data_IF_722450487469
#
_entry.id   IF_722450487469
#
_cell.length_a   1.000
_cell.length_b   1.000
_cell.length_c   1.000
_cell.angle_alpha   90.00
_cell.angle_beta   90.00
_cell.angle_gamma   90.00
#
_symmetry.space_group_name_H-M   'P 1'
#
loop_
_entity.id
_entity.type
_entity.pdbx_description
1 polymer ?
#
# COMPACT_ATOMS: atom_id res chain seq x y z
N UNK A 1 7.64 -50.56 48.36
CA UNK A 1 7.12 -49.25 47.76
C UNK A 1 8.10 -48.17 47.28
N UNK A 2 9.72 -48.67 47.14
CA UNK A 2 10.46 -47.95 46.29
C UNK A 2 10.54 -48.22 44.73
N UNK A 3 9.90 -49.12 44.61
CA UNK A 3 10.13 -49.34 42.81
C UNK A 3 8.85 -48.49 42.16
N UNK A 4 7.92 -48.06 43.16
CA UNK A 4 6.89 -47.23 42.00
C UNK A 4 7.39 -46.05 42.00
N UNK A 5 8.20 -45.28 43.35
CA UNK A 5 8.96 -44.22 42.70
C UNK A 5 9.96 -43.96 41.78
N UNK A 6 10.34 -45.21 41.57
CA UNK A 6 11.57 -44.95 40.45
C UNK A 6 10.59 -45.13 39.04
N UNK A 7 9.65 -46.16 38.74
CA UNK A 7 8.77 -45.93 37.28
C UNK A 7 8.40 -44.54 37.49
N UNK A 8 7.83 -43.86 38.18
CA UNK A 8 6.98 -42.54 37.91
C UNK A 8 8.43 -41.34 37.87
N UNK A 9 9.26 -41.33 38.42
CA UNK A 9 10.11 -40.38 37.79
C UNK A 9 10.73 -40.57 36.38
N UNK A 10 10.80 -41.85 36.19
CA UNK A 10 11.25 -42.22 34.68
C UNK A 10 10.46 -41.95 33.75
N UNK A 11 9.41 -42.07 34.20
CA UNK A 11 8.31 -41.58 33.23
C UNK A 11 7.51 -40.20 33.24
N UNK A 12 8.10 -39.21 34.48
CA UNK A 12 7.80 -37.84 34.14
C UNK A 12 9.39 -37.24 33.54
N UNK A 13 10.52 -37.90 33.54
CA UNK A 13 11.84 -37.95 32.54
C UNK A 13 11.34 -37.64 31.19
N UNK A 14 10.81 -38.93 30.40
CA UNK A 14 10.81 -39.57 29.07
C UNK A 14 9.43 -38.70 28.88
N UNK A 15 8.54 -37.72 29.68
CA UNK A 15 7.66 -36.54 29.28
C UNK A 15 8.25 -35.47 29.34
N UNK A 16 9.60 -34.93 29.72
CA UNK A 16 9.79 -33.69 29.97
C UNK A 16 10.99 -33.90 28.28
N UNK A 17 11.18 -34.71 28.26
CA UNK A 17 11.96 -35.20 27.10
C UNK A 17 11.31 -34.91 25.79
N UNK A 18 10.02 -35.32 25.76
CA UNK A 18 9.62 -35.23 24.58
C UNK A 18 8.82 -33.68 24.32
N UNK A 19 8.31 -32.77 25.41
CA UNK A 19 8.78 -31.62 24.87
C UNK A 19 9.42 -30.75 24.78
N UNK A 20 10.76 -31.01 24.87
CA UNK A 20 12.33 -30.25 24.02
C UNK A 20 11.99 -30.69 22.50
N UNK A 21 11.42 -31.86 22.06
CA UNK A 21 11.18 -31.99 20.79
C UNK A 21 9.77 -31.15 19.85
N UNK A 22 9.26 -30.63 21.02
CA UNK A 22 8.49 -29.78 19.55
C UNK A 22 8.83 -28.63 19.17
N UNK A 23 9.97 -28.74 18.25
CA UNK A 23 10.22 -27.56 17.30
C UNK A 23 9.10 -27.19 16.68
N UNK A 24 8.64 -26.39 16.77
CA UNK A 24 8.08 -25.42 15.59
C UNK A 24 8.40 -25.17 14.37
N UNK A 25 8.26 -25.61 13.65
CA UNK A 25 8.86 -25.16 12.33
C UNK A 25 8.50 -23.55 12.30
N UNK A 26 10.18 -23.04 12.18
CA UNK A 26 9.85 -21.48 11.86
C UNK A 26 9.21 -20.95 10.74
N UNK A 27 8.61 -20.21 10.79
CA UNK A 27 7.47 -19.71 9.95
C UNK A 27 8.39 -19.35 8.78
N UNK A 28 9.65 -18.85 8.92
CA UNK A 28 10.49 -18.50 7.99
C UNK A 28 10.25 -19.52 6.80
N UNK A 29 10.60 -20.82 7.08
CA UNK A 29 10.59 -22.01 6.16
C UNK A 29 8.80 -22.36 5.50
N UNK A 30 8.21 -21.72 5.96
CA UNK A 30 6.59 -22.13 5.34
C UNK A 30 6.49 -21.07 3.97
N UNK A 31 6.46 -22.01 2.47
CA UNK A 31 5.91 -21.55 1.57
C UNK A 31 4.45 -20.71 1.71
N UNK A 32 4.33 -19.19 1.90
CA UNK A 32 2.96 -18.22 2.47
C UNK A 32 3.00 -18.09 0.64
N UNK A 33 3.15 -19.20 -0.51
CA UNK A 33 2.45 -18.64 -1.71
C UNK A 33 2.86 -17.88 -2.05
N UNK A 34 2.08 -17.81 -3.46
CA UNK A 34 2.62 -17.18 -4.85
C UNK A 34 2.98 -15.17 -4.10
N UNK A 35 3.78 -14.90 -4.47
CA UNK A 35 4.11 -13.40 -4.23
C UNK A 35 3.70 -12.34 -5.04
N UNK A 36 2.68 -11.48 -4.23
CA UNK A 36 1.49 -10.85 -4.86
C UNK A 36 2.18 -9.26 -5.44
N UNK A 37 1.86 -8.57 -5.72
CA UNK A 37 2.44 -6.98 -6.13
C UNK A 37 1.25 -6.21 -5.54
N UNK A 38 1.03 -5.24 -5.07
CA UNK A 38 0.04 -4.50 -4.78
C UNK A 38 0.46 -3.12 -4.30
N UNK A 39 -0.49 -2.24 -4.28
CA UNK A 39 -0.44 -0.42 -4.01
C UNK A 39 -0.68 -1.07 -2.66
N UNK A 40 0.09 -0.31 -1.29
CA UNK A 40 -0.24 -0.53 0.07
C UNK A 40 -1.52 0.93 0.44
N UNK A 41 -1.38 1.77 -0.13
CA UNK A 41 -2.49 2.35 -0.15
C UNK A 41 -4.12 2.10 -0.27
N UNK A 42 -3.53 1.21 -1.16
CA UNK A 42 -5.47 0.45 -1.46
C UNK A 42 -5.73 -0.75 -0.41
N UNK A 43 -5.19 -1.06 0.61
CA UNK A 43 -5.61 -1.86 1.76
C UNK A 43 -6.36 -1.07 2.53
N UNK A 44 -6.52 -0.15 2.48
CA UNK A 44 -8.03 0.54 3.06
C UNK A 44 -9.26 0.06 2.74
N UNK A 45 -10.23 0.19 3.37
CA UNK A 45 -11.71 0.04 3.25
C UNK A 45 -11.58 0.52 1.56
N UNK A 46 -12.69 0.09 0.25
CA UNK A 46 -12.92 0.68 -0.69
C UNK A 46 -11.72 1.61 -1.00
N UNK A 47 -10.48 0.79 -1.17
CA UNK A 47 -9.16 1.19 -1.94
C UNK A 47 -9.19 2.88 -1.75
N UNK A 48 -9.79 3.68 -0.98
CA UNK A 48 -9.62 5.16 -0.75
C UNK A 48 -8.49 5.83 0.07
N UNK A 49 -7.91 6.54 -0.11
CA UNK A 49 -6.40 6.76 -0.01
C UNK A 49 -6.83 8.70 0.23
N UNK A 50 -7.12 8.97 1.11
CA UNK A 50 -7.69 10.78 1.99
C UNK A 50 -6.52 11.40 1.91
N UNK A 51 -6.14 12.07 1.66
CA UNK A 51 -5.15 13.41 1.37
C UNK A 51 -5.88 14.81 1.55
N UNK A 52 -5.54 15.27 2.88
CA UNK A 52 -4.23 14.92 3.69
C UNK A 52 -4.81 13.61 4.80
N UNK A 53 -3.67 13.21 5.39
CA UNK A 53 -3.97 12.08 5.83
C UNK A 53 -2.66 12.19 7.12
N UNK A 54 -2.77 12.22 8.49
CA UNK A 54 -2.18 12.49 9.53
C UNK A 54 -2.11 14.33 9.65
N UNK A 55 -2.03 14.14 11.00
CA UNK A 55 -1.96 15.84 11.71
C UNK A 55 -0.93 16.48 11.87
N UNK A 56 0.82 16.02 11.99
CA UNK A 56 1.56 16.28 11.46
C UNK A 56 2.18 16.45 10.24
N UNK A 57 3.11 17.21 10.00
CA UNK A 57 4.28 16.92 9.21
C UNK A 57 5.24 15.39 9.07
N UNK A 58 5.23 15.29 9.73
CA UNK A 58 5.92 13.41 9.46
C UNK A 58 5.15 12.31 9.77
N UNK A 59 3.70 12.86 9.90
CA UNK A 59 2.50 11.46 9.33
C UNK A 59 2.07 12.19 7.88
N UNK A 60 1.94 13.20 7.56
CA UNK A 60 1.29 13.36 5.96
C UNK A 60 1.67 12.81 5.34
N UNK A 61 0.86 12.25 4.66
CA UNK A 61 0.98 11.72 3.19
C UNK A 61 1.15 12.51 2.02
N UNK A 62 1.50 13.85 2.01
CA UNK A 62 1.68 14.48 1.35
C UNK A 62 2.86 15.35 1.96
N UNK A 63 3.77 16.48 0.34
CA UNK A 63 4.24 17.17 0.94
C UNK A 63 4.54 18.61 -0.17
N UNK A 64 4.56 19.47 0.16
CA UNK A 64 4.44 21.02 -0.89
C UNK A 64 5.92 21.63 -1.02
N UNK A 65 5.78 21.58 -2.08
CA UNK A 65 7.66 21.78 -2.74
C UNK A 65 7.80 23.57 -2.91
N UNK A 66 7.74 24.40 -2.40
CA UNK A 66 7.65 25.86 -2.24
C UNK A 66 8.52 26.24 -3.27
N UNK A 67 9.16 25.36 -3.84
CA UNK A 67 9.74 25.96 -5.29
C UNK A 67 9.24 25.72 -6.20
N UNK A 68 9.04 24.81 -6.40
CA UNK A 68 7.91 23.95 -7.93
C UNK A 68 6.64 23.97 -7.58
N UNK A 69 5.88 24.62 -6.44
CA UNK A 69 4.82 24.71 -6.14
C UNK A 69 4.00 23.36 -6.75
N UNK A 70 4.17 22.48 -6.12
CA UNK A 70 3.67 21.07 -6.09
C UNK A 70 3.35 20.34 -4.93
N UNK A 71 2.05 20.14 -4.88
CA UNK A 71 1.65 19.25 -4.20
C UNK A 71 1.71 17.62 -4.46
N UNK A 72 2.85 17.21 -3.55
CA UNK A 72 3.36 15.87 -3.98
C UNK A 72 2.64 14.99 -3.08
N UNK A 73 2.12 14.26 -3.63
CA UNK A 73 1.20 12.92 -3.02
C UNK A 73 2.04 11.71 -2.85
N UNK A 74 2.21 11.08 -1.83
CA UNK A 74 2.74 9.71 -1.66
C UNK A 74 2.10 8.33 -2.07
N UNK A 75 2.84 7.96 -3.49
CA UNK A 75 2.10 6.02 -3.47
C UNK A 75 3.11 5.09 -3.82
N UNK A 76 2.59 4.01 -3.22
CA UNK A 76 3.64 2.97 -3.41
C UNK A 76 3.42 1.92 -4.17
N UNK A 77 4.20 0.77 -4.50
CA UNK A 77 4.29 -0.45 -4.33
C UNK A 77 4.77 -1.38 -3.54
N UNK A 78 4.44 -2.84 -3.35
CA UNK A 78 4.79 -3.51 -2.45
C UNK A 78 4.65 -5.09 -3.06
N UNK A 79 5.22 -5.51 -2.58
CA UNK A 79 5.43 -7.35 -2.57
C UNK A 79 4.90 -8.00 -1.65
N UNK A 80 3.78 -8.76 -1.75
CA UNK A 80 3.74 -9.81 -0.38
C UNK A 80 4.57 -11.05 -0.22
N UNK A 81 4.64 -11.77 0.75
CA UNK A 81 5.65 -13.11 0.63
C UNK A 81 6.73 -13.20 0.91
N UNK A 82 7.53 -14.17 1.10
CA UNK A 82 8.90 -14.50 1.18
C UNK A 82 9.58 -13.45 0.89
N UNK A 83 10.43 -12.46 1.31
CA UNK A 83 11.64 -11.70 0.85
C UNK A 83 12.62 -12.48 -0.14
N UNK A 84 12.50 -12.11 -1.42
CA UNK A 84 13.33 -12.62 -2.43
C UNK A 84 14.70 -11.66 -2.68
N UNK A 85 16.00 -11.99 -3.53
CA UNK A 85 16.42 -11.22 -3.96
C UNK A 85 16.28 -10.34 -4.95
N UNK A 86 15.25 -10.86 -5.91
CA UNK A 86 14.53 -10.54 -7.24
C UNK A 86 13.36 -9.23 -6.74
N UNK A 87 14.30 -8.23 -7.97
CA UNK A 87 14.08 -6.66 -8.53
C UNK A 87 12.46 -7.34 -9.03
N UNK A 88 11.83 -6.19 -9.58
CA UNK A 88 10.37 -6.08 -10.38
C UNK A 88 10.21 -5.14 -10.70
N UNK A 89 9.32 -4.29 -11.88
CA UNK A 89 9.03 -3.69 -12.06
C UNK A 89 7.21 -3.46 -12.68
N UNK A 90 6.73 -2.05 -12.28
CA UNK A 90 5.19 -2.36 -12.63
C UNK A 90 5.17 -0.90 -14.05
N UNK A 91 3.78 -0.93 -14.87
CA UNK A 91 3.21 -0.04 -15.49
C UNK A 91 2.49 0.99 -14.47
N UNK A 92 1.91 1.94 -14.42
CA UNK A 92 1.20 3.02 -14.13
C UNK A 92 0.68 3.79 -14.44
N UNK A 93 -0.84 3.56 -14.24
CA UNK A 93 -1.62 4.22 -15.29
C UNK A 93 -2.43 4.75 -14.41
N UNK A 94 -3.72 5.46 -14.83
CA UNK A 94 -4.39 6.07 -14.49
C UNK A 94 -6.11 5.56 -14.76
N UNK A 95 -7.58 5.77 -14.01
CA UNK A 95 -8.77 5.35 -14.54
C UNK A 95 -9.85 6.46 -14.14
N UNK A 96 -10.15 7.13 -14.72
CA UNK A 96 -10.72 7.94 -14.72
C UNK A 96 -12.27 7.67 -14.71
N UNK A 97 -12.68 6.71 -15.41
CA UNK A 97 -13.96 5.75 -15.44
C UNK A 97 -14.23 4.82 -14.33
N UNK A 98 -13.28 4.74 -13.33
CA UNK A 98 -13.22 4.48 -12.01
C UNK A 98 -14.15 5.57 -11.08
N UNK A 99 -13.48 6.70 -11.19
CA UNK A 99 -13.65 8.13 -10.76
C UNK A 99 -15.42 8.51 -11.17
N UNK A 100 -15.44 8.30 -12.57
CA UNK A 100 -16.41 8.92 -12.93
C UNK A 100 -18.57 8.07 -12.28
N UNK A 101 -18.02 6.79 -12.43
CA UNK A 101 -18.77 5.95 -12.04
C UNK A 101 -19.07 5.78 -10.13
N UNK A 102 -18.02 6.22 -9.43
CA UNK A 102 -18.36 6.41 -7.82
C UNK A 102 -19.14 7.61 -7.77
N UNK A 103 -18.81 8.82 -8.44
CA UNK A 103 -19.67 10.06 -8.61
C UNK A 103 -20.76 9.95 -8.95
N UNK A 104 -21.39 9.31 -10.36
CA UNK A 104 -22.17 9.02 -10.67
C UNK A 104 -23.48 7.82 -9.74
N UNK A 105 -22.77 7.19 -8.73
CA UNK A 105 -23.51 6.59 -7.96
C UNK A 105 -23.05 7.08 -6.65
N UNK A 106 -23.11 8.43 -6.48
CA UNK A 106 -23.10 8.83 -5.29
C UNK A 106 -22.18 8.14 -4.09
N UNK A 107 -21.06 7.73 -4.26
CA UNK A 107 -20.58 7.47 -3.27
C UNK A 107 -18.97 8.49 -2.86
N UNK A 108 -18.65 9.06 -4.09
CA UNK A 108 -18.24 10.35 -4.03
C UNK A 108 -18.78 11.42 -4.15
N UNK A 109 -19.05 12.10 -2.69
CA UNK A 109 -20.23 12.97 -2.69
C UNK A 109 -19.05 14.71 -3.07
N UNK A 110 -19.76 15.75 -3.23
CA UNK A 110 -18.94 16.84 -3.53
C UNK A 110 -17.37 17.00 -3.98
N UNK A 111 -16.76 15.92 -4.61
CA UNK A 111 -15.57 15.22 -5.48
C UNK A 111 -16.12 15.21 -6.91
N UNK A 112 -14.83 16.13 -7.69
CA UNK A 112 -14.93 15.81 -9.04
C UNK A 112 -13.40 15.38 -9.55
N UNK A 113 -13.71 14.69 -11.13
CA UNK A 113 -12.44 14.00 -11.51
C UNK A 113 -11.10 14.76 -11.46
N UNK A 114 -9.89 14.36 -10.93
CA UNK A 114 -8.66 15.90 -10.59
C UNK A 114 -8.49 15.59 -12.33
N UNK A 115 -8.32 16.15 -12.95
CA UNK A 115 -8.23 16.80 -14.76
C UNK A 115 -6.73 16.29 -15.05
N UNK A 116 -6.71 15.62 -16.18
CA UNK A 116 -5.14 15.16 -16.54
C UNK A 116 -4.30 16.52 -16.45
N UNK A 117 -4.30 17.80 -16.84
CA UNK A 117 -3.48 18.54 -17.40
C UNK A 117 -2.92 19.43 -15.65
N UNK A 118 -3.31 18.60 -14.66
CA UNK A 118 -3.01 19.42 -13.32
C UNK A 118 -2.15 18.05 -12.68
N UNK A 119 -1.64 17.43 -12.95
CA UNK A 119 -1.09 16.49 -12.32
C UNK A 119 0.08 15.73 -13.62
N UNK A 120 1.04 15.16 -12.65
CA UNK A 120 2.37 13.98 -13.22
C UNK A 120 2.18 12.90 -12.62
N UNK A 121 2.32 11.88 -13.20
CA UNK A 121 2.53 10.50 -12.88
C UNK A 121 3.51 9.79 -13.43
N UNK A 122 4.58 8.71 -13.00
CA UNK A 122 5.60 8.26 -13.41
C UNK A 122 4.88 7.06 -14.28
N UNK A 123 5.25 6.81 -15.70
CA UNK A 123 4.41 5.69 -16.25
C UNK A 123 4.82 3.86 -15.90
N UNK A 124 5.89 3.99 -14.94
CA UNK A 124 6.51 2.70 -14.30
C UNK A 124 7.50 3.11 -13.24
N UNK A 125 7.28 2.44 -12.09
CA UNK A 125 8.23 2.09 -11.40
C UNK A 125 8.92 1.15 -11.22
N UNK A 126 10.11 1.13 -11.20
CA UNK A 126 11.17 -0.19 -11.10
C UNK A 126 11.90 -0.51 -9.35
N UNK A 127 11.31 -1.47 -8.76
CA UNK A 127 11.56 -1.97 -7.49
C UNK A 127 12.99 -2.64 -7.53
N UNK A 128 14.17 -2.37 -7.27
CA UNK A 128 15.48 -2.81 -6.90
C UNK A 128 15.72 -4.15 -5.94
N UNK A 129 16.83 -5.30 -6.66
CA UNK A 129 16.97 -6.10 -6.10
C UNK A 129 17.57 -6.11 -4.47
N UNK A 130 16.55 -7.08 -3.74
CA UNK A 130 16.78 -6.89 -2.31
C UNK A 130 15.88 -5.93 -1.14
N UNK A 131 14.86 -5.39 -2.33
CA UNK A 131 13.62 -4.55 -1.67
C UNK A 131 12.30 -5.35 -1.81
N UNK A 132 11.49 -5.06 -1.46
CA UNK A 132 9.76 -5.63 -1.59
C UNK A 132 9.10 -4.47 -1.97
N UNK A 133 9.23 -3.03 -1.87
CA UNK A 133 8.90 -1.81 -2.03
C UNK A 133 9.47 -1.10 -2.41
N UNK A 134 8.41 0.21 -3.12
CA UNK A 134 9.44 1.30 -3.87
C UNK A 134 7.94 2.22 -3.73
N UNK A 135 8.72 3.25 -3.69
CA UNK A 135 7.63 4.71 -3.58
C UNK A 135 7.46 5.46 -4.81
N UNK A 136 6.63 6.39 -5.55
CA UNK A 136 6.45 7.06 -6.50
C UNK A 136 5.25 7.94 -5.88
N UNK A 137 5.47 9.33 -6.85
CA UNK A 137 5.22 10.48 -6.70
C UNK A 137 3.81 10.79 -7.49
N UNK A 138 2.69 11.13 -6.92
CA UNK A 138 1.33 11.80 -7.87
C UNK A 138 1.53 13.66 -8.00
N UNK A 139 2.60 14.28 -8.44
CA UNK A 139 2.83 15.40 -8.35
C UNK A 139 1.45 16.28 -9.02
N UNK A 140 1.15 17.56 -8.34
CA UNK A 140 -0.11 18.29 -8.90
C UNK A 140 -0.08 19.63 -8.66
N UNK A 141 -0.57 20.43 -9.48
CA UNK A 141 0.18 22.29 -9.55
C UNK A 141 -0.88 22.32 -8.22
N UNK A 142 -0.19 22.74 -7.08
CA UNK A 142 -1.11 23.20 -6.26
C UNK A 142 -1.45 24.91 -6.29
N UNK A 143 -1.12 25.58 -7.56
CA UNK A 143 -1.98 26.68 -7.31
C UNK A 143 -3.59 27.01 -8.34
N UNK A 144 -3.11 25.74 -9.27
CA UNK A 144 -4.14 25.72 -9.93
C UNK A 144 -5.37 24.72 -9.30
N UNK A 145 -5.07 23.51 -8.64
CA UNK A 145 -5.60 22.85 -7.64
C UNK A 145 -6.46 23.90 -6.36
N UNK A 146 -5.70 24.96 -5.57
CA UNK A 146 -6.34 25.83 -4.99
C UNK A 146 -7.43 26.67 -5.28
N UNK A 147 -6.92 27.38 -6.51
CA UNK A 147 -7.82 28.40 -7.29
C UNK A 147 -8.84 27.94 -7.86
N UNK A 148 -8.85 26.46 -8.58
CA UNK A 148 -9.72 25.79 -9.41
C UNK A 148 -11.13 24.96 -8.30
N UNK A 149 -10.59 24.60 -7.27
CA UNK A 149 -11.54 23.94 -6.52
C UNK A 149 -11.18 23.90 -5.20
N UNK A 150 -11.00 24.93 -4.64
CA UNK A 150 -11.67 25.52 -3.36
C UNK A 150 -12.83 24.99 -2.74
N UNK A 151 -13.42 24.66 -2.24
CA UNK A 151 -14.62 24.18 -1.38
C UNK A 151 -14.80 22.45 -2.15
N UNK A 152 -14.12 22.13 -3.01
CA UNK A 152 -14.75 20.63 -3.32
C UNK A 152 -13.44 19.33 -2.92
N UNK A 153 -13.55 18.52 -2.93
CA UNK A 153 -12.42 17.60 -3.25
C UNK A 153 -12.20 17.07 -4.82
N UNK A 154 -11.01 16.47 -4.82
CA UNK A 154 -10.78 15.94 -6.69
C UNK A 154 -10.19 14.86 -6.22
N UNK A 155 -10.80 13.82 -7.10
CA UNK A 155 -10.61 11.93 -7.20
C UNK A 155 -9.42 11.64 -8.21
N UNK A 156 -8.61 10.88 -8.04
CA UNK A 156 -7.76 10.12 -9.23
C UNK A 156 -7.50 8.94 -8.57
N UNK A 157 -8.12 7.81 -9.67
CA UNK A 157 -7.44 6.55 -9.63
C UNK A 157 -6.48 6.25 -10.17
N UNK A 158 -5.40 5.51 -9.67
CA UNK A 158 -4.28 5.49 -10.40
C UNK A 158 -4.33 3.44 -9.57
N UNK A 159 -3.63 3.25 -10.72
CA UNK A 159 -3.34 1.98 -11.05
C UNK A 159 -2.26 1.05 -11.60
N UNK A 160 -1.47 -0.04 -10.76
CA UNK A 160 -0.78 -0.93 -11.80
C UNK A 160 -1.14 -1.94 -12.13
N UNK A 161 -0.35 -2.10 -12.97
CA UNK A 161 -0.41 -3.47 -14.41
C UNK A 161 1.58 -3.82 -14.95
N UNK A 162 0.81 -4.88 -15.45
CA UNK A 162 2.15 -5.85 -15.86
C UNK A 162 3.13 -5.99 -15.24
N UNK A 163 3.36 -6.49 -14.29
CA UNK A 163 4.81 -6.42 -13.56
C UNK A 163 5.43 -7.58 -14.41
N UNK A 164 6.70 -6.73 -13.90
CA UNK A 164 8.28 -7.74 -14.81
C UNK A 164 7.93 -8.92 -14.68
N UNK A 165 7.74 -9.02 -13.19
CA UNK A 165 7.87 -10.56 -12.18
C UNK A 165 6.83 -10.62 -11.32
N UNK A 166 6.69 -11.52 -10.78
CA UNK A 166 5.39 -12.14 -9.89
C UNK A 166 3.92 -11.65 -10.59
N UNK A 167 3.11 -12.13 -9.56
CA UNK A 167 1.52 -11.91 -9.81
C UNK A 167 1.25 -10.76 -9.45
N UNK A 168 -0.03 -9.70 -9.86
CA UNK A 168 -0.48 -8.92 -9.55
C UNK A 168 -1.71 -9.39 -8.50
N UNK A 169 -2.02 -8.35 -7.44
CA UNK A 169 -3.24 -8.61 -6.93
C UNK A 169 -4.51 -8.68 -7.50
N UNK A 170 -5.10 -8.99 -7.62
CA UNK A 170 -6.87 -8.77 -7.85
C UNK A 170 -7.51 -7.52 -7.42
N UNK A 171 -7.09 -7.09 -6.03
CA UNK A 171 -8.06 -6.78 -5.43
C UNK A 171 -7.32 -5.13 -5.56
N UNK A 172 -6.38 -5.28 -4.99
CA UNK A 172 -5.10 -3.95 -4.69
C UNK A 172 -4.06 -3.48 -5.43
N UNK A 173 -4.77 -3.89 -6.61
CA UNK A 173 -3.82 -3.11 -7.56
C UNK A 173 -4.03 -1.86 -8.56
N UNK A 174 -4.66 -1.01 -7.49
CA UNK A 174 -5.60 0.06 -7.86
C UNK A 174 -5.48 0.35 -6.12
N UNK A 175 -5.66 2.35 -6.20
CA UNK A 175 -6.16 2.80 -5.69
C UNK A 175 -6.60 4.28 -5.82
N UNK A 176 -7.89 4.98 -4.82
CA UNK A 176 -8.57 5.97 -5.02
C UNK A 176 -8.31 7.12 -4.09
N UNK A 177 -7.32 8.11 -4.55
CA UNK A 177 -6.62 9.27 -3.92
C UNK A 177 -7.61 10.23 -3.76
N UNK A 178 -7.96 10.60 -2.89
CA UNK A 178 -9.31 11.86 -2.71
C UNK A 178 -8.68 12.54 -2.13
N UNK A 179 -8.24 14.13 -2.71
CA UNK A 179 -7.73 15.47 -2.27
C UNK A 179 -9.03 16.32 -2.01
N UNK A 180 -9.08 16.27 -0.87
CA UNK A 180 -9.60 17.67 0.44
C UNK A 180 -8.85 18.58 0.38
N UNK A 181 -9.43 19.39 -0.58
CA UNK A 181 -8.62 20.91 -1.17
C UNK A 181 -8.52 21.97 -0.12
N UNK A 182 -9.19 21.66 0.61
CA UNK A 182 -10.12 22.87 1.91
C UNK A 182 -9.32 22.25 3.47
N UNK A 183 -8.61 20.90 3.48
CA UNK A 183 -7.62 20.30 4.22
C UNK A 183 -6.24 20.52 3.74
N UNK A 184 -5.95 20.80 2.94
CA UNK A 184 -4.55 21.38 2.35
C UNK A 184 -4.36 22.73 2.80
N UNK A 185 -2.98 22.45 3.51
CA UNK A 185 -2.16 23.88 4.12
C UNK A 185 -1.41 24.54 2.73
N UNK A 186 -1.97 25.16 2.02
CA UNK A 186 -1.35 25.36 0.60
C UNK A 186 -1.30 27.06 1.02
#
# INVERSE_FOLDING_TARGET
MKKIFYNSAILLALCAVALLFSCEKNDQDLDYGDAKIYMPQGLSSNLSYLVPKGLDSASRNYTLDAKTNQLKVILGVARSGKTTDEGYSVNISTRPDTINTLIASNLLTNTVLLPDGLYRLPGSISVPEGQSAGTFLLSIDAAQLKSGYTGKKVALAVAISSPSKFSLSAVNNKVIVIIDVNALKL
#
